data_IF_428116057800
#
_entry.id   IF_428116057800
#
_cell.length_a   1.000
_cell.length_b   1.000
_cell.length_c   1.000
_cell.angle_alpha   90.00
_cell.angle_beta   90.00
_cell.angle_gamma   90.00
#
_symmetry.space_group_name_H-M   'P 1'
#
loop_
_entity.id
_entity.type
_entity.pdbx_description
1 polymer ?
#
# COMPACT_ATOMS: atom_id res chain seq x y z
N UNK A 1 -51.35 3.89 -35.00
CA UNK A 1 -52.32 4.47 -33.84
C UNK A 1 -51.90 3.15 -32.78
N UNK A 2 -50.82 4.03 -31.09
CA UNK A 2 -51.03 5.09 -31.16
C UNK A 2 -49.39 4.69 -30.14
N UNK A 3 -49.09 6.28 -30.42
CA UNK A 3 -47.49 6.17 -29.41
C UNK A 3 -47.87 6.16 -27.85
N UNK A 4 -46.70 6.53 -27.48
CA UNK A 4 -46.44 6.98 -25.73
C UNK A 4 -46.37 5.96 -25.17
N UNK A 5 -45.32 6.07 -23.57
CA UNK A 5 -44.46 7.08 -23.50
C UNK A 5 -43.31 6.28 -22.88
N UNK A 6 -42.43 7.75 -22.82
CA UNK A 6 -41.19 7.75 -21.76
C UNK A 6 -41.31 7.43 -20.05
N UNK A 7 -40.69 6.71 -19.85
CA UNK A 7 -39.81 7.03 -18.38
C UNK A 7 -38.67 7.16 -17.62
N UNK A 8 -38.05 8.16 -18.25
CA UNK A 8 -36.58 7.79 -17.51
C UNK A 8 -36.65 8.12 -15.95
N UNK A 9 -36.52 6.48 -15.08
CA UNK A 9 -35.81 7.21 -13.42
C UNK A 9 -34.46 6.62 -13.58
N UNK A 10 -33.31 7.80 -13.48
CA UNK A 10 -32.70 8.37 -13.06
C UNK A 10 -32.45 8.23 -11.61
N UNK A 11 -32.61 7.39 -10.81
CA UNK A 11 -33.17 7.15 -9.82
C UNK A 11 -31.05 7.03 -8.88
N UNK A 12 -30.56 8.41 -8.93
CA UNK A 12 -29.35 8.39 -8.35
C UNK A 12 -28.57 7.73 -7.06
N UNK A 13 -28.32 6.14 -7.43
CA UNK A 13 -27.26 5.79 -6.16
C UNK A 13 -26.04 7.00 -5.81
N UNK A 14 -26.01 7.07 -5.02
CA UNK A 14 -24.25 8.21 -4.88
C UNK A 14 -23.60 7.08 -5.02
N UNK A 15 -22.47 7.38 -6.24
CA UNK A 15 -21.52 6.48 -7.10
C UNK A 15 -20.49 6.54 -5.91
N UNK A 16 -20.89 5.72 -4.42
CA UNK A 16 -19.70 4.99 -3.88
C UNK A 16 -18.34 4.32 -4.91
N UNK A 17 -17.26 5.17 -5.22
CA UNK A 17 -16.63 4.45 -6.03
C UNK A 17 -16.32 3.67 -5.30
N UNK A 18 -15.41 2.25 -6.08
CA UNK A 18 -15.40 0.41 -5.60
C UNK A 18 -14.09 0.96 -4.53
N UNK A 19 -13.91 0.30 -3.54
CA UNK A 19 -12.63 0.65 -2.59
C UNK A 19 -11.44 0.60 -3.05
N UNK A 20 -11.24 -0.11 -4.15
CA UNK A 20 -9.88 -0.02 -4.62
C UNK A 20 -9.77 1.74 -5.73
N UNK A 21 -10.95 2.01 -6.34
CA UNK A 21 -10.50 3.62 -6.73
C UNK A 21 -10.59 4.28 -5.42
N UNK A 22 -11.19 4.09 -4.85
CA UNK A 22 -10.74 4.97 -3.52
C UNK A 22 -9.72 4.99 -2.80
N UNK A 23 -9.22 3.34 -2.80
CA UNK A 23 -8.13 3.45 -2.59
C UNK A 23 -6.46 4.13 -3.23
N UNK A 24 -6.63 3.77 -4.36
CA UNK A 24 -5.75 4.43 -5.45
C UNK A 24 -6.10 6.17 -5.26
N UNK A 25 -7.23 6.73 -5.45
CA UNK A 25 -7.48 8.23 -5.09
C UNK A 25 -6.90 8.59 -4.28
N UNK A 26 -6.99 7.58 -2.92
CA UNK A 26 -5.98 8.35 -1.55
C UNK A 26 -4.54 7.92 -1.84
N UNK A 27 -4.37 6.77 -2.93
CA UNK A 27 -2.66 6.61 -3.31
C UNK A 27 -2.13 8.08 -3.70
N UNK A 28 -2.72 8.08 -4.73
CA UNK A 28 -2.96 9.40 -5.76
C UNK A 28 -2.77 10.89 -5.27
N UNK A 29 -3.78 10.98 -4.11
CA UNK A 29 -3.53 12.11 -3.53
C UNK A 29 -3.00 12.40 -2.78
N UNK A 30 -2.53 10.96 -1.50
CA UNK A 30 -1.26 11.12 -0.73
C UNK A 30 0.23 11.67 -1.94
N UNK A 31 0.32 11.06 -3.25
CA UNK A 31 1.06 11.41 -4.35
C UNK A 31 1.21 12.65 -4.30
N UNK A 32 0.27 13.07 -4.80
CA UNK A 32 -0.14 14.79 -5.11
C UNK A 32 0.50 15.54 -3.92
N UNK A 33 -0.41 15.38 -2.70
CA UNK A 33 -0.12 16.24 -1.60
C UNK A 33 1.82 16.08 -0.88
N UNK A 34 2.36 14.92 -1.73
CA UNK A 34 3.62 14.78 -1.00
C UNK A 34 4.34 15.30 -2.08
N UNK A 35 4.10 15.69 -3.84
CA UNK A 35 5.20 16.42 -4.65
C UNK A 35 4.74 17.72 -4.27
N UNK A 36 3.73 18.21 -4.07
CA UNK A 36 3.03 19.55 -3.75
C UNK A 36 3.98 20.20 -2.46
N UNK A 37 4.36 19.21 -1.25
CA UNK A 37 5.13 19.69 -0.13
C UNK A 37 6.68 20.13 -0.42
N UNK A 38 7.07 19.38 -1.32
CA UNK A 38 8.60 18.97 -1.46
C UNK A 38 8.77 19.25 -3.30
N UNK A 39 8.85 20.23 -3.92
CA UNK A 39 8.39 20.52 -5.41
C UNK A 39 10.24 19.87 -5.57
N UNK A 40 10.89 19.36 -6.24
CA UNK A 40 11.88 18.65 -6.67
C UNK A 40 12.38 20.51 -7.43
N UNK A 41 12.98 21.03 -6.88
CA UNK A 41 14.12 22.26 -7.56
C UNK A 41 14.62 21.32 -8.84
N UNK A 42 13.69 21.46 -9.80
CA UNK A 42 14.37 21.63 -11.17
C UNK A 42 15.66 22.34 -11.42
N UNK A 43 16.65 21.69 -11.13
CA UNK A 43 18.26 22.62 -11.53
C UNK A 43 18.30 22.93 -13.14
N UNK A 44 17.91 24.52 -12.68
CA UNK A 44 18.29 24.84 -14.09
C UNK A 44 19.85 25.00 -13.94
N UNK A 45 20.88 24.94 -14.85
CA UNK A 45 21.97 25.25 -15.12
C UNK A 45 22.27 26.80 -14.89
N UNK A 46 24.31 26.75 -14.49
CA UNK A 46 24.86 28.03 -13.32
C UNK A 46 25.15 28.90 -14.51
N UNK A 47 24.46 30.08 -14.62
CA UNK A 47 25.32 31.46 -15.20
C UNK A 47 25.88 32.22 -14.50
N UNK A 48 27.27 32.95 -15.06
CA UNK A 48 28.59 33.13 -14.61
C UNK A 48 28.39 34.68 -14.11
N UNK A 49 28.61 34.74 -12.68
CA UNK A 49 29.43 36.11 -12.50
C UNK A 49 29.15 37.15 -12.83
N UNK A 50 29.20 38.22 -12.29
CA UNK A 50 29.80 39.71 -12.06
C UNK A 50 29.40 40.75 -10.52
N UNK A 51 30.21 41.44 -10.64
CA UNK A 51 30.63 41.91 -9.04
C UNK A 51 29.33 43.39 -8.50
N UNK A 52 29.31 43.68 -7.45
CA UNK A 52 29.33 44.95 -6.51
C UNK A 52 29.39 45.15 -5.45
N UNK A 53 30.55 45.87 -4.76
CA UNK A 53 30.35 45.84 -3.40
C UNK A 53 29.24 47.72 -3.27
N UNK A 54 28.94 47.66 -1.89
CA UNK A 54 29.16 48.96 -1.37
C UNK A 54 28.55 48.96 0.03
N UNK A 55 29.55 49.31 1.43
CA UNK A 55 29.12 49.51 2.81
C UNK A 55 27.96 50.51 2.77
N UNK A 56 27.25 50.19 4.08
CA UNK A 56 26.96 50.65 5.07
C UNK A 56 26.22 50.46 6.19
N UNK A 57 26.22 50.36 7.59
CA UNK A 57 26.07 50.42 8.66
C UNK A 57 24.64 49.83 9.06
N UNK A 58 24.23 48.92 10.70
CA UNK A 58 23.51 48.76 11.25
C UNK A 58 22.80 49.63 12.37
N UNK A 59 21.65 49.27 12.76
CA UNK A 59 21.48 48.76 13.76
C UNK A 59 19.52 48.80 13.94
N UNK A 60 19.01 48.12 14.84
CA UNK A 60 19.07 47.76 16.50
C UNK A 60 18.30 46.52 16.65
N UNK A 61 18.43 46.03 17.66
CA UNK A 61 17.98 44.79 18.85
C UNK A 61 16.66 44.88 19.65
N UNK A 62 15.65 44.13 19.40
CA UNK A 62 14.55 44.03 20.19
C UNK A 62 14.22 42.48 20.88
N UNK A 63 14.02 42.33 22.20
CA UNK A 63 13.81 41.36 22.82
C UNK A 63 12.98 41.82 23.58
N UNK A 64 12.29 40.80 24.64
CA UNK A 64 11.29 40.07 23.87
C UNK A 64 9.91 40.81 25.28
N UNK A 65 8.58 40.86 24.39
CA UNK A 65 7.55 40.99 24.93
C UNK A 65 6.63 40.04 25.54
N UNK A 66 6.47 39.88 26.61
CA UNK A 66 5.69 38.96 27.92
C UNK A 66 4.30 39.01 27.23
N UNK A 67 3.43 38.16 26.31
CA UNK A 67 2.14 37.73 26.28
C UNK A 67 1.99 37.34 27.77
N UNK A 68 0.75 38.53 28.00
CA UNK A 68 -0.32 38.28 29.30
C UNK A 68 -0.95 37.04 29.30
N UNK A 69 -1.07 35.96 30.00
CA UNK A 69 -2.22 34.86 29.74
C UNK A 69 -3.57 35.63 30.57
N UNK A 70 -4.68 35.97 29.39
CA UNK A 70 -5.71 36.08 29.76
C UNK A 70 -6.69 35.04 29.46
N UNK A 71 -7.10 34.88 31.05
CA UNK A 71 -8.44 33.35 30.87
C UNK A 71 -9.63 34.33 30.70
N UNK A 72 -10.39 34.29 30.33
CA UNK A 72 -12.13 34.65 30.66
C UNK A 72 -12.76 32.91 30.88
N UNK A 73 -12.93 33.38 32.15
CA UNK A 73 -13.81 31.60 32.88
C UNK A 73 -14.90 31.98 32.38
N UNK A 74 -15.09 30.69 30.99
CA UNK A 74 -16.53 30.40 30.88
C UNK A 74 -17.16 28.72 31.01
N UNK A 75 -18.64 29.38 31.69
CA UNK A 75 -19.03 28.45 32.37
C UNK A 75 -19.54 27.24 31.55
N UNK A 76 -19.43 25.83 32.32
CA UNK A 76 -19.31 24.90 31.48
C UNK A 76 -21.04 24.49 30.83
N UNK A 77 -21.90 25.04 29.69
CA UNK A 77 -22.91 25.08 29.28
C UNK A 77 -22.89 23.49 28.74
N UNK A 78 -23.52 22.43 29.20
CA UNK A 78 -24.01 20.96 28.95
C UNK A 78 -24.40 21.05 27.48
N UNK A 79 -23.78 20.97 26.60
CA UNK A 79 -24.20 20.46 25.15
C UNK A 79 -24.54 19.03 25.06
N UNK A 80 -25.49 18.83 24.33
CA UNK A 80 -26.12 17.18 24.16
C UNK A 80 -24.87 16.61 23.58
N UNK A 81 -24.26 15.63 23.78
CA UNK A 81 -23.64 14.34 23.19
C UNK A 81 -24.30 13.45 21.88
N UNK A 82 -24.46 14.81 20.91
CA UNK A 82 -24.53 14.32 19.58
C UNK A 82 -23.46 14.10 18.92
N UNK A 83 -23.80 12.42 18.37
CA UNK A 83 -22.52 11.78 18.24
C UNK A 83 -21.97 12.30 16.19
N UNK A 84 -21.12 13.39 16.47
CA UNK A 84 -20.05 13.28 15.35
C UNK A 84 -19.20 12.40 15.32
N UNK A 85 -19.41 11.16 15.18
CA UNK A 85 -18.64 10.37 14.88
C UNK A 85 -18.53 10.24 13.25
N UNK A 86 -17.31 11.13 12.89
CA UNK A 86 -16.41 11.20 11.81
C UNK A 86 -16.33 9.29 11.53
N UNK A 87 -17.13 9.62 10.70
CA UNK A 87 -16.94 7.63 9.94
C UNK A 87 -15.67 7.05 10.02
N UNK A 88 -15.21 6.32 10.87
CA UNK A 88 -13.80 5.84 11.03
C UNK A 88 -13.57 5.20 9.77
N UNK A 89 -12.64 6.18 8.81
CA UNK A 89 -12.06 5.55 7.66
C UNK A 89 -11.86 3.83 8.04
N UNK A 90 -12.51 2.49 7.21
CA UNK A 90 -12.25 1.46 7.77
C UNK A 90 -10.78 1.42 6.69
N UNK A 91 -10.27 -0.23 7.27
CA UNK A 91 -9.36 -0.41 6.07
C UNK A 91 -10.01 -1.06 4.57
N UNK A 92 -8.97 -1.12 4.24
CA UNK A 92 -9.91 -2.10 2.57
C UNK A 92 -9.38 -3.08 2.28
N UNK A 93 -10.36 -4.09 1.97
CA UNK A 93 -10.76 -5.13 2.02
C UNK A 93 -10.11 -5.78 0.33
N UNK A 94 -9.78 -6.88 0.05
CA UNK A 94 -9.90 -7.59 -0.91
C UNK A 94 -11.49 -7.83 -1.97
N UNK A 95 -11.13 -6.87 -3.41
CA UNK A 95 -12.50 -7.40 -4.20
C UNK A 95 -12.55 -8.63 -4.82
N UNK A 96 -11.03 -9.41 -4.89
CA UNK A 96 -11.36 -11.14 -4.56
C UNK A 96 -11.99 -11.89 -4.00
N UNK A 97 -12.61 -11.56 -2.55
CA UNK A 97 -13.50 -12.17 -1.70
C UNK A 97 -14.59 -12.44 -2.53
N UNK A 98 -15.09 -11.46 -3.55
CA UNK A 98 -16.13 -11.74 -3.83
C UNK A 98 -16.38 -13.06 -4.87
N UNK A 99 -15.07 -13.42 -5.03
CA UNK A 99 -14.96 -14.69 -6.53
C UNK A 99 -15.47 -15.96 -5.45
N UNK A 100 -16.40 -16.97 -6.72
CA UNK A 100 -16.72 -18.03 -5.79
C UNK A 100 -16.01 -19.29 -5.46
N UNK A 101 -15.95 -19.85 -4.63
CA UNK A 101 -15.35 -21.06 -3.82
C UNK A 101 -13.75 -20.61 -4.42
N UNK A 102 -12.84 -19.95 -3.66
CA UNK A 102 -11.55 -19.74 -3.90
C UNK A 102 -10.87 -21.06 -3.53
N UNK A 103 -9.51 -21.57 -3.88
CA UNK A 103 -9.20 -22.92 -3.46
C UNK A 103 -8.25 -22.47 -2.30
N UNK A 104 -9.06 -23.38 -1.04
CA UNK A 104 -8.02 -23.23 0.57
C UNK A 104 -7.40 -24.10 0.81
N UNK A 105 -6.37 -23.72 1.44
CA UNK A 105 -5.53 -24.70 2.54
C UNK A 105 -5.52 -24.51 3.73
N UNK A 106 -6.25 -24.74 4.84
CA UNK A 106 -7.06 -24.15 5.78
C UNK A 106 -8.10 -22.91 5.63
N UNK A 107 -7.90 -21.95 5.74
CA UNK A 107 -8.98 -21.29 5.79
C UNK A 107 -7.57 -19.78 4.68
N UNK A 108 -6.08 -20.06 4.31
CA UNK A 108 -5.82 -19.33 3.73
C UNK A 108 -6.32 -19.80 1.80
N UNK A 109 -6.30 -18.44 0.92
CA UNK A 109 -6.50 -18.85 -0.59
C UNK A 109 -5.25 -19.14 -1.33
N UNK A 110 -5.46 -19.81 -2.20
CA UNK A 110 -4.39 -19.99 -3.52
C UNK A 110 -5.52 -19.19 -4.97
N UNK A 111 -5.14 -18.32 -4.87
CA UNK A 111 -5.76 -17.48 -5.93
C UNK A 111 -4.89 -17.68 -6.87
N UNK A 112 -5.31 -17.55 -8.31
CA UNK A 112 -4.44 -17.10 -9.10
C UNK A 112 -3.86 -15.81 -9.75
N UNK A 113 -2.42 -16.33 -10.07
CA UNK A 113 -1.45 -15.22 -10.24
C UNK A 113 -0.87 -14.96 -11.55
N UNK A 114 -0.30 -13.72 -11.67
CA UNK A 114 0.42 -13.42 -13.11
C UNK A 114 1.42 -13.82 -12.47
N UNK A 115 2.52 -14.73 -13.35
CA UNK A 115 3.73 -15.13 -12.41
C UNK A 115 4.55 -15.53 -13.88
N UNK A 116 5.49 -15.54 -13.89
CA UNK A 116 6.71 -16.32 -14.40
C UNK A 116 7.67 -17.75 -13.58
N UNK A 117 7.37 -17.37 -12.37
CA UNK A 117 7.81 -18.37 -11.29
C UNK A 117 6.87 -19.43 -10.66
N UNK A 118 7.97 -20.49 -11.10
CA UNK A 118 7.36 -21.67 -11.20
C UNK A 118 6.87 -21.98 -9.50
N UNK A 119 5.34 -22.48 -9.36
CA UNK A 119 4.46 -23.01 -8.29
C UNK A 119 3.43 -23.21 -8.27
N UNK A 120 2.03 -23.75 -7.35
CA UNK A 120 0.94 -24.33 -7.79
C UNK A 120 -0.05 -23.44 -8.11
N UNK A 121 0.13 -22.04 -7.86
CA UNK A 121 -0.58 -21.08 -9.14
C UNK A 121 -1.03 -21.32 -9.92
N UNK A 122 -3.01 -21.65 -10.40
CA UNK A 122 -2.79 -21.09 -11.42
C UNK A 122 -2.35 -19.58 -12.30
N UNK A 123 -1.81 -20.15 -13.35
CA UNK A 123 -1.34 -19.02 -14.37
C UNK A 123 -2.30 -17.90 -15.28
N UNK A 124 -2.15 -16.61 -14.50
CA UNK A 124 -3.29 -15.70 -15.42
C UNK A 124 -2.47 -15.34 -16.41
N UNK A 125 -3.52 -15.06 -17.60
CA UNK A 125 -2.53 -14.33 -19.02
C UNK A 125 -1.78 -13.23 -18.77
N UNK A 126 -0.75 -13.20 -19.55
CA UNK A 126 0.01 -11.73 -19.37
C UNK A 126 -0.63 -10.55 -19.77
N UNK A 127 -0.76 -9.63 -18.96
CA UNK A 127 -1.28 -7.99 -19.70
C UNK A 127 -1.09 -8.09 -21.34
N UNK A 128 -2.24 -7.72 -22.03
CA UNK A 128 -2.16 -7.00 -23.38
C UNK A 128 -2.81 -5.58 -23.63
N UNK A 129 -2.18 -4.87 -23.83
CA UNK A 129 -0.73 -4.66 -24.23
C UNK A 129 0.14 -5.04 -23.06
N UNK A 130 1.53 -5.47 -23.63
CA UNK A 130 2.25 -5.42 -22.58
C UNK A 130 2.48 -4.55 -21.43
N UNK A 131 2.25 -4.21 -20.51
CA UNK A 131 2.45 -3.40 -19.28
C UNK A 131 3.81 -3.36 -19.11
N UNK A 132 4.21 -1.80 -18.66
CA UNK A 132 5.84 -1.42 -17.54
C UNK A 132 5.92 -2.57 -16.56
N UNK A 133 7.06 -3.25 -15.95
CA UNK A 133 7.10 -3.41 -14.70
C UNK A 133 6.74 -3.12 -13.68
N UNK A 134 6.81 -2.09 -13.28
CA UNK A 134 6.36 -0.85 -12.22
C UNK A 134 4.79 -0.53 -12.50
N UNK A 135 3.85 -1.40 -13.44
CA UNK A 135 2.53 -0.56 -13.77
C UNK A 135 1.98 -2.09 -13.40
N UNK A 136 0.55 -1.53 -13.07
CA UNK A 136 -0.42 -2.86 -12.65
C UNK A 136 -1.78 -2.71 -13.69
N UNK A 137 -2.32 -3.86 -14.12
CA UNK A 137 -2.87 -3.83 -15.04
C UNK A 137 -4.41 -2.76 -14.96
N UNK A 138 -5.49 -2.93 -15.39
CA UNK A 138 -6.71 -2.02 -14.72
C UNK A 138 -7.49 -3.08 -13.71
N UNK A 139 -8.14 -2.82 -12.72
CA UNK A 139 -8.56 -3.84 -11.99
C UNK A 139 -9.86 -4.64 -12.64
N UNK A 140 -10.58 -4.09 -13.75
CA UNK A 140 -11.50 -5.01 -14.43
C UNK A 140 -10.19 -6.03 -15.75
N UNK A 141 -9.30 -6.13 -15.85
CA UNK A 141 -8.31 -6.68 -16.65
C UNK A 141 -8.67 -8.13 -16.16
N UNK A 142 -8.48 -9.42 -17.25
CA UNK A 142 -8.59 -10.94 -16.55
C UNK A 142 -6.52 -11.05 -15.79
N UNK A 143 -5.56 -9.93 -16.36
CA UNK A 143 -4.55 -10.28 -16.10
C UNK A 143 -4.31 -9.66 -14.59
N UNK A 144 -5.38 -8.83 -14.07
CA UNK A 144 -4.69 -8.02 -12.63
C UNK A 144 -4.81 -9.48 -11.34
N UNK A 145 -4.40 -9.70 -10.90
CA UNK A 145 -4.59 -9.98 -9.87
C UNK A 145 -4.23 -9.71 -8.03
N UNK A 146 -4.08 -10.52 -7.63
CA UNK A 146 -4.29 -10.26 -5.57
C UNK A 146 -2.87 -9.56 -5.51
N UNK A 147 -1.45 -9.69 -6.07
CA UNK A 147 -0.61 -9.04 -6.03
C UNK A 147 -0.30 -7.56 -6.43
N UNK A 148 -1.35 -7.25 -7.37
CA UNK A 148 -1.44 -5.70 -7.72
C UNK A 148 -2.29 -5.13 -6.84
N UNK A 149 -3.41 -5.86 -6.45
CA UNK A 149 -4.46 -5.65 -5.30
C UNK A 149 -3.53 -5.05 -4.00
N UNK A 150 -2.66 -5.72 -3.64
CA UNK A 150 -1.52 -5.59 -2.51
C UNK A 150 -0.60 -4.75 -2.50
N UNK A 151 -0.22 -4.35 -3.82
CA UNK A 151 0.84 -2.81 -3.89
C UNK A 151 -0.02 -1.98 -3.96
N UNK A 152 -1.84 -1.88 -4.63
CA UNK A 152 -2.46 -0.64 -4.62
C UNK A 152 -2.96 0.22 -3.48
N UNK A 153 -3.63 -1.33 -2.00
CA UNK A 153 -3.96 -1.51 -0.85
C UNK A 153 -2.57 -0.65 -0.14
N UNK A 154 -1.45 -1.15 -0.28
CA UNK A 154 -0.13 -1.00 0.86
C UNK A 154 -0.32 0.14 1.54
N UNK A 155 -0.54 1.23 0.85
CA UNK A 155 -0.06 2.70 1.18
C UNK A 155 -1.11 3.48 2.23
N UNK A 156 -2.54 2.64 1.64
CA UNK A 156 -3.18 3.23 2.78
C UNK A 156 -3.75 2.43 3.65
N UNK A 157 -3.25 0.87 3.56
CA UNK A 157 -3.53 -0.22 4.97
C UNK A 157 -2.86 -0.01 5.78
N UNK A 158 -1.35 0.39 5.73
CA UNK A 158 -0.20 0.32 6.47
C UNK A 158 -0.51 1.57 7.49
N UNK A 159 -1.76 2.60 7.52
CA UNK A 159 -2.17 3.44 8.55
C UNK A 159 -2.93 2.74 9.92
N UNK A 160 -3.57 1.29 9.50
CA UNK A 160 -4.64 1.06 9.81
C UNK A 160 -3.93 -0.30 11.00
N UNK A 161 -4.37 0.26 12.67
CA UNK A 161 -4.07 -0.86 13.32
C UNK A 161 -5.39 -2.01 13.46
N UNK A 162 -6.21 -2.01 12.97
CA UNK A 162 -7.73 -2.73 12.84
C UNK A 162 -8.28 -2.82 11.66
N UNK A 163 -8.09 -4.50 11.47
CA UNK A 163 -8.56 -5.30 10.14
C UNK A 163 -9.71 -5.86 10.35
N UNK A 164 -10.72 -5.34 9.81
CA UNK A 164 -11.48 -6.74 9.85
C UNK A 164 -11.92 -7.45 8.34
N UNK A 165 -11.33 -8.66 8.80
CA UNK A 165 -11.27 -9.77 7.86
C UNK A 165 -12.51 -10.06 7.07
N UNK A 166 -13.21 -10.06 6.20
CA UNK A 166 -14.43 -10.43 5.38
C UNK A 166 -13.98 -11.30 4.79
N UNK A 167 -12.96 -12.00 3.62
CA UNK A 167 -12.93 -13.32 2.75
C UNK A 167 -11.74 -13.74 3.39
N UNK A 168 -11.42 -14.81 2.81
CA UNK A 168 -9.86 -15.45 2.64
C UNK A 168 -9.16 -14.72 1.68
N UNK A 169 -9.54 -14.06 0.48
CA UNK A 169 -8.63 -13.04 -0.07
C UNK A 169 -7.86 -12.10 0.67
N UNK A 170 -8.77 -11.20 2.09
CA UNK A 170 -8.33 -10.46 2.93
C UNK A 170 -7.05 -10.64 3.67
N UNK A 171 -6.51 -12.34 3.92
CA UNK A 171 -5.74 -13.43 4.41
C UNK A 171 -4.35 -12.98 3.60
N UNK A 172 -4.63 -13.31 2.59
CA UNK A 172 -3.15 -13.13 1.28
C UNK A 172 -3.12 -11.55 1.56
N UNK A 173 -4.03 -10.82 0.93
CA UNK A 173 -3.78 -9.12 1.21
C UNK A 173 -2.90 -8.83 3.01
N UNK A 174 -3.43 -9.18 3.73
CA UNK A 174 -2.39 -9.42 4.76
C UNK A 174 -0.96 -9.73 4.83
N UNK A 175 -0.96 -10.79 4.93
CA UNK A 175 0.23 -11.52 4.61
C UNK A 175 1.22 -10.43 3.62
N UNK A 176 0.66 -10.10 2.37
CA UNK A 176 1.47 -9.71 0.79
C UNK A 176 1.47 -8.26 1.92
N UNK A 177 1.00 -7.18 2.98
CA UNK A 177 1.34 -6.03 3.37
C UNK A 177 2.62 -6.67 4.19
N UNK A 178 2.41 -7.64 5.24
CA UNK A 178 3.20 -7.62 5.95
C UNK A 178 4.93 -8.04 5.25
N UNK A 179 4.73 -8.86 4.39
CA UNK A 179 6.32 -9.05 3.25
C UNK A 179 6.59 -8.26 2.46
N UNK A 180 5.95 -6.80 1.79
CA UNK A 180 6.22 -5.73 1.32
C UNK A 180 6.72 -4.90 2.64
N UNK A 181 6.57 -5.38 3.21
CA UNK A 181 7.17 -4.22 4.83
C UNK A 181 8.54 -4.77 5.04
N UNK A 182 8.60 -5.84 4.86
CA UNK A 182 9.89 -6.53 5.27
C UNK A 182 10.45 -6.19 3.81
N UNK A 183 10.39 -6.65 2.75
CA UNK A 183 10.82 -5.98 1.31
C UNK A 183 11.18 -4.57 1.47
N UNK A 184 10.57 -3.50 1.94
CA UNK A 184 11.09 -2.48 2.14
C UNK A 184 11.96 -2.17 3.12
N UNK A 185 12.21 -2.59 4.05
CA UNK A 185 12.97 -2.80 5.20
C UNK A 185 14.80 -3.06 4.92
N UNK A 186 14.62 -4.02 4.15
CA UNK A 186 15.95 -4.78 3.62
C UNK A 186 16.30 -3.50 2.71
N UNK A 187 15.66 -2.54 1.96
CA UNK A 187 16.40 -1.60 0.94
C UNK A 187 17.15 -0.56 1.70
N UNK A 188 18.38 -0.76 1.13
CA UNK A 188 19.05 0.57 2.18
C UNK A 188 18.80 2.39 1.91
N UNK A 189 18.35 3.36 2.28
CA UNK A 189 18.76 4.57 1.14
C UNK A 189 19.33 4.75 0.36
N UNK A 190 20.42 4.37 -0.09
CA UNK A 190 21.53 4.83 -1.05
C UNK A 190 21.87 3.22 -1.79
N UNK A 191 20.99 2.19 -1.47
CA UNK A 191 21.57 0.87 -2.10
C UNK A 191 20.96 1.09 -3.69
N UNK A 192 21.82 0.50 -4.77
CA UNK A 192 21.55 0.35 -6.05
C UNK A 192 20.19 -0.39 -6.17
N UNK A 193 19.41 -0.63 -7.28
CA UNK A 193 18.28 -1.78 -7.58
C UNK A 193 19.10 -2.78 -7.87
N UNK A 194 20.30 -3.21 -8.33
CA UNK A 194 21.25 -4.39 -8.02
C UNK A 194 21.25 -4.45 -6.85
N UNK A 195 21.33 -4.11 -5.87
CA UNK A 195 22.34 -3.98 -4.53
C UNK A 195 20.93 -4.50 -3.71
N UNK A 196 19.58 -3.68 -3.92
CA UNK A 196 18.15 -3.79 -3.69
C UNK A 196 17.60 -5.20 -3.80
N UNK A 197 17.95 -5.13 -5.39
CA UNK A 197 17.24 -7.05 -5.91
C UNK A 197 18.26 -8.07 -5.33
N UNK A 198 18.98 -8.11 -4.69
CA UNK A 198 19.92 -9.37 -4.36
C UNK A 198 19.16 -9.37 -2.50
N UNK A 199 19.33 -8.10 -1.80
CA UNK A 199 18.89 -8.31 -0.52
C UNK A 199 16.98 -8.91 -0.64
N UNK A 200 16.43 -8.25 -1.64
CA UNK A 200 14.88 -8.64 -1.86
C UNK A 200 14.50 -9.92 -2.29
N UNK A 201 15.42 -10.51 -3.27
CA UNK A 201 15.25 -11.81 -3.68
C UNK A 201 15.80 -12.83 -2.75
N UNK A 202 17.11 -12.81 -1.93
CA UNK A 202 17.08 -13.09 -1.25
C UNK A 202 16.15 -13.51 0.20
N UNK A 203 15.09 -12.52 0.71
CA UNK A 203 14.05 -12.65 1.63
C UNK A 203 13.33 -13.55 0.86
N UNK A 204 12.83 -13.18 -0.64
CA UNK A 204 11.66 -13.82 -1.03
C UNK A 204 12.15 -15.26 -1.28
N UNK A 205 13.39 -15.89 -1.88
CA UNK A 205 13.68 -16.45 -1.41
C UNK A 205 14.03 -18.06 -0.36
N UNK A 206 14.00 -17.45 0.77
CA UNK A 206 14.35 -18.02 1.74
C UNK A 206 12.71 -19.03 1.80
N UNK A 207 12.67 -19.83 2.18
CA UNK A 207 11.79 -21.03 2.52
C UNK A 207 11.38 -21.38 3.98
N UNK A 208 12.55 -20.71 5.14
CA UNK A 208 12.25 -20.94 6.03
C UNK A 208 11.31 -20.03 7.05
N UNK A 209 10.33 -19.38 6.18
CA UNK A 209 9.41 -18.72 7.25
C UNK A 209 8.05 -19.84 7.92
N UNK A 210 7.79 -18.91 8.51
CA UNK A 210 6.79 -19.40 9.45
C UNK A 210 5.25 -19.49 9.09
N UNK A 211 5.08 -20.17 8.98
CA UNK A 211 3.25 -20.78 7.87
C UNK A 211 2.02 -20.51 9.33
N UNK A 212 1.02 -20.30 8.71
CA UNK A 212 -0.51 -20.46 9.54
C UNK A 212 -0.45 -21.51 10.60
N UNK A 213 0.10 -21.46 11.91
CA UNK A 213 0.03 -22.72 12.94
C UNK A 213 1.22 -22.86 13.57
N UNK A 214 2.50 -22.01 12.78
CA UNK A 214 3.37 -22.22 13.53
C UNK A 214 3.37 -21.09 14.67
N UNK A 215 4.41 -21.04 15.64
CA UNK A 215 4.25 -20.11 16.99
C UNK A 215 5.11 -19.14 16.84
N UNK A 216 5.22 -18.88 15.72
CA UNK A 216 6.80 -17.67 14.91
C UNK A 216 5.39 -16.62 13.88
N UNK A 217 3.96 -17.65 13.89
CA UNK A 217 3.36 -16.81 12.66
C UNK A 217 2.52 -16.03 13.75
N UNK A 218 2.23 -14.25 12.78
CA UNK A 218 2.01 -13.71 13.66
C UNK A 218 0.15 -13.97 13.01
N UNK A 219 -0.65 -13.62 13.75
CA UNK A 219 -2.01 -13.96 14.44
C UNK A 219 -2.65 -14.78 13.58
N UNK A 220 -2.24 -16.13 14.46
CA UNK A 220 -2.14 -17.83 14.92
C UNK A 220 -3.75 -17.73 15.11
N UNK A 221 -4.89 -16.71 15.34
CA UNK A 221 -6.12 -16.86 15.97
C UNK A 221 -6.95 -16.61 15.06
N UNK A 222 -6.26 -16.44 13.91
CA UNK A 222 -7.13 -15.85 12.55
C UNK A 222 -6.96 -16.83 11.39
N UNK A 223 -5.98 -17.83 11.59
CA UNK A 223 -5.21 -18.27 10.32
C UNK A 223 -5.59 -19.60 10.76
N UNK A 224 -5.80 -21.04 10.20
CA UNK A 224 -6.46 -22.23 10.16
C UNK A 224 -4.48 -22.91 9.83
N UNK A 225 -4.14 -23.81 10.74
CA UNK A 225 -3.15 -24.68 10.07
C UNK A 225 -3.38 -25.69 9.12
N UNK A 226 -2.36 -25.94 7.86
CA UNK A 226 -2.80 -26.97 7.27
C UNK A 226 -3.15 -27.67 7.98
N UNK A 227 -4.00 -28.75 7.14
CA UNK A 227 -4.64 -30.08 7.35
C UNK A 227 -3.75 -31.33 7.69
N UNK A 228 -2.76 -31.42 6.57
CA UNK A 228 -1.44 -32.15 6.35
C UNK A 228 -0.49 -31.91 5.75
N UNK A 229 0.93 -32.60 5.99
CA UNK A 229 1.73 -32.29 5.20
C UNK A 229 1.90 -31.73 4.04
N UNK A 230 0.92 -32.54 3.09
CA UNK A 230 1.10 -32.01 1.70
C UNK A 230 0.65 -30.83 1.68
N UNK A 231 -0.28 -30.16 2.11
CA UNK A 231 -1.35 -29.01 2.30
C UNK A 231 -0.10 -28.12 2.99
N UNK A 232 0.58 -28.29 3.94
CA UNK A 232 1.54 -27.65 4.36
C UNK A 232 2.78 -27.24 3.07
N UNK A 233 2.95 -28.26 2.41
CA UNK A 233 4.25 -27.85 1.58
C UNK A 233 3.76 -27.27 -0.03
N UNK A 234 2.42 -27.19 0.22
CA UNK A 234 1.41 -26.65 -1.23
C UNK A 234 1.58 -25.33 -0.74
N UNK A 235 0.99 -25.11 0.54
CA UNK A 235 0.79 -23.27 1.30
C UNK A 235 2.31 -22.68 0.98
N UNK A 236 3.40 -23.27 1.33
CA UNK A 236 4.64 -22.85 1.29
C UNK A 236 4.99 -22.71 0.07
N UNK A 237 4.82 -23.81 -0.92
CA UNK A 237 5.19 -23.61 -2.21
C UNK A 237 4.54 -22.44 -2.87
N UNK A 238 3.36 -22.12 -2.71
CA UNK A 238 2.29 -21.07 -2.83
C UNK A 238 2.83 -19.46 -2.21
N UNK A 239 3.07 -19.96 -1.32
CA UNK A 239 3.87 -18.35 -0.72
C UNK A 239 5.33 -18.06 -1.00
N UNK A 240 5.80 -18.96 -1.37
CA UNK A 240 7.75 -18.76 -1.68
C UNK A 240 7.18 -18.01 -3.25
N UNK A 241 6.29 -18.03 -4.33
CA UNK A 241 5.67 -17.63 -5.08
C UNK A 241 5.27 -16.48 -5.31
N UNK A 242 4.62 -16.19 -3.87
CA UNK A 242 3.88 -14.76 -3.88
C UNK A 242 4.98 -14.14 -3.72
N UNK A 243 5.90 -14.10 -2.29
CA UNK A 243 7.01 -13.62 -2.19
C UNK A 243 7.76 -13.08 -3.56
N UNK A 244 8.52 -13.92 -4.01
CA UNK A 244 9.20 -14.01 -5.50
C UNK A 244 8.72 -12.60 -6.93
N UNK A 245 6.95 -13.03 -6.62
CA UNK A 245 6.74 -12.02 -7.36
C UNK A 245 6.31 -10.60 -6.89
N UNK A 246 6.28 -10.88 -6.08
CA UNK A 246 5.89 -9.46 -4.81
C UNK A 246 7.17 -8.76 -4.64
N UNK A 247 8.27 -8.89 -4.58
CA UNK A 247 9.92 -8.90 -4.64
C UNK A 247 9.83 -8.11 -6.02
N UNK A 248 9.86 -9.09 -6.94
CA UNK A 248 9.75 -8.42 -8.23
C UNK A 248 9.54 -7.13 -8.41
N UNK A 249 7.85 -6.90 -8.16
CA UNK A 249 7.22 -6.30 -8.73
C UNK A 249 7.47 -4.85 -7.82
N UNK A 250 7.45 -5.27 -6.54
CA UNK A 250 8.22 -3.80 -5.66
C UNK A 250 9.33 -2.96 -5.98
N UNK A 251 10.34 -3.56 -6.21
CA UNK A 251 11.54 -3.47 -7.27
C UNK A 251 11.69 -2.58 -8.00
N UNK A 252 10.78 -3.21 -9.23
CA UNK A 252 10.52 -1.89 -9.98
C UNK A 252 9.31 -0.96 -9.54
N UNK A 253 8.39 -0.93 -8.60
CA UNK A 253 8.07 0.50 -8.12
C UNK A 253 8.78 1.53 -7.52
N UNK A 254 9.61 0.91 -6.74
CA UNK A 254 10.92 1.60 -5.93
C UNK A 254 11.90 2.42 -6.51
N UNK A 255 12.31 1.81 -8.20
CA UNK A 255 13.22 1.92 -9.08
C UNK A 255 12.96 2.53 -10.15
N UNK A 256 11.49 3.30 -10.15
CA UNK A 256 10.38 3.67 -11.47
C UNK A 256 11.91 4.51 -12.14
N UNK A 257 11.83 5.74 -11.48
CA UNK A 257 12.34 6.87 -11.88
C UNK A 257 14.05 7.08 -12.06
N UNK A 258 14.77 6.21 -10.96
CA UNK A 258 15.86 5.93 -10.94
C UNK A 258 16.72 4.43 -10.29
N UNK A 259 17.85 4.21 -11.14
CA UNK A 259 17.92 2.96 -10.86
C UNK A 259 19.04 2.69 -10.00
N UNK A 260 19.84 4.14 -9.19
CA UNK A 260 21.08 4.39 -8.60
C UNK A 260 20.15 4.62 -7.29
N UNK A 261 18.72 5.11 -6.95
CA UNK A 261 18.36 5.35 -5.67
C UNK A 261 17.48 5.32 -5.48
N UNK A 262 16.67 4.09 -4.44
CA UNK A 262 15.40 3.68 -3.61
C UNK A 262 14.28 5.13 -3.68
N UNK A 263 13.24 5.21 -3.99
CA UNK A 263 12.33 5.85 -3.77
C UNK A 263 12.27 6.13 -2.47
N UNK A 264 12.34 7.62 -2.00
CA UNK A 264 11.75 8.31 -0.41
C UNK A 264 10.50 7.67 -0.12
N UNK A 265 9.25 7.77 -1.43
CA UNK A 265 7.72 7.78 -1.22
C UNK A 265 7.68 6.72 -0.67
N UNK A 266 8.43 5.46 -1.09
CA UNK A 266 8.29 4.16 -0.56
C UNK A 266 9.15 3.76 0.53
N UNK A 267 10.22 4.16 0.89
CA UNK A 267 10.77 3.83 1.78
C UNK A 267 10.49 4.60 3.49
N UNK A 268 9.25 5.94 3.04
CA UNK A 268 8.71 6.63 4.21
C UNK A 268 7.68 5.77 4.89
N UNK A 269 7.31 4.63 4.30
CA UNK A 269 6.77 3.64 5.07
C UNK A 269 7.10 2.63 5.86
N UNK A 270 8.45 1.88 6.02
CA UNK A 270 9.13 0.68 6.47
C UNK A 270 9.33 1.14 8.06
N UNK A 271 9.13 2.32 8.42
CA UNK A 271 8.77 2.43 10.05
C UNK A 271 6.93 1.96 10.39
N UNK A 272 6.42 2.18 9.70
CA UNK A 272 4.56 1.58 9.99
C UNK A 272 4.65 0.07 9.97
N UNK A 273 3.89 -0.11 10.58
CA UNK A 273 3.80 -1.63 11.15
C UNK A 273 1.99 -1.87 10.94
N UNK A 274 1.06 -2.46 9.66
CA UNK A 274 0.07 -3.11 9.38
C UNK A 274 -0.26 -4.04 10.76
N UNK A 275 -1.41 -3.49 11.30
CA UNK A 275 -1.78 -4.37 12.54
C UNK A 275 -0.81 -4.17 13.17
N UNK A 276 0.03 -3.47 13.58
CA UNK A 276 1.62 -3.82 14.59
C UNK A 276 1.97 -4.61 14.83
N UNK A 277 1.91 -5.55 13.70
CA UNK A 277 2.65 -6.70 13.58
C UNK A 277 3.28 -6.52 11.95
N UNK A 278 4.56 -7.92 12.28
CA UNK A 278 5.46 -7.74 11.04
C UNK A 278 5.26 -9.47 11.15
N UNK A 279 6.29 -10.17 9.97
CA UNK A 279 6.61 -11.44 9.93
C UNK A 279 7.94 -11.78 10.44
#
# INVERSE_FOLDING_TARGET
>A
MKKTETSNSWRSRPATAPPIEAAYAITKSLESSFSSRYPLHRRAAPASIQHACTHSLPPPILSPARYRVFSPAVTPASLPHGLLTFPRKKAYNSVFNSEPNPRLIGNFPLLPLRTKVRGPAYTLPAADPALPAYESPDPDAESYDVLDEVLALFRANTFFRNFEIQGPADRLLIYGIWFLSDCLSKIKPHATARDAQKEVMNLALDLHFALPGDPAWPLNQMYEPPRDRQDAEQLRQYMAQVRQELAARILARVYEEDDTKPSKWWLSFTKRKFMGKAL
#
